data_IF_897487875151
#
_entry.id   IF_897487875151
#
_cell.length_a   1.000
_cell.length_b   1.000
_cell.length_c   1.000
_cell.angle_alpha   90.00
_cell.angle_beta   90.00
_cell.angle_gamma   90.00
#
_symmetry.space_group_name_H-M   'P 1'
#
loop_
_entity.id
_entity.type
_entity.pdbx_description
1 polymer ?
#
# COMPACT_ATOMS: atom_id res chain seq x y z
N UNK A 1 11.20 10.37 -25.19
CA UNK A 1 9.74 10.94 -24.94
C UNK A 1 8.90 10.58 -25.96
N UNK A 2 9.10 10.28 -27.19
CA UNK A 2 8.54 10.18 -28.21
C UNK A 2 7.54 8.71 -28.22
N UNK A 3 6.18 8.92 -28.08
CA UNK A 3 5.52 7.93 -28.34
C UNK A 3 5.05 7.82 -29.59
N UNK A 4 4.24 6.97 -30.17
CA UNK A 4 3.80 6.78 -31.79
C UNK A 4 2.56 7.68 -31.94
N UNK A 5 2.12 8.52 -31.03
CA UNK A 5 0.80 9.67 -31.27
C UNK A 5 0.95 10.70 -29.76
N UNK A 6 2.01 10.53 -28.63
CA UNK A 6 1.75 11.82 -28.04
C UNK A 6 3.26 11.47 -27.42
N UNK A 7 3.27 13.04 -27.00
CA UNK A 7 4.52 13.56 -26.17
C UNK A 7 4.64 12.80 -24.73
N UNK A 8 5.68 12.27 -24.18
CA UNK A 8 5.56 11.65 -22.86
C UNK A 8 5.72 12.78 -22.03
N UNK A 9 5.99 14.23 -21.91
CA UNK A 9 6.19 14.93 -21.04
C UNK A 9 4.73 15.54 -20.82
N UNK A 10 4.02 15.46 -21.94
CA UNK A 10 2.41 16.05 -21.91
C UNK A 10 1.69 15.35 -20.99
N UNK A 11 2.06 14.12 -21.16
CA UNK A 11 1.13 13.23 -20.32
C UNK A 11 1.72 13.09 -19.44
N UNK A 12 3.15 13.25 -18.71
CA UNK A 12 3.42 13.58 -17.27
C UNK A 12 2.70 15.20 -16.82
N UNK A 13 2.85 16.14 -17.30
CA UNK A 13 1.98 17.28 -17.21
C UNK A 13 0.52 16.76 -16.50
N UNK A 14 -0.11 15.81 -17.47
CA UNK A 14 -1.57 15.43 -17.13
C UNK A 14 -2.06 14.54 -16.13
N UNK A 15 -0.76 13.73 -16.12
CA UNK A 15 -0.71 12.85 -14.74
C UNK A 15 -0.57 14.03 -13.44
N UNK A 16 1.03 14.66 -13.40
CA UNK A 16 1.00 15.76 -12.42
C UNK A 16 -0.36 16.54 -12.07
N UNK A 17 -1.09 17.16 -13.15
CA UNK A 17 -2.67 18.06 -13.11
C UNK A 17 -3.48 16.80 -12.48
N UNK A 18 -3.73 15.51 -12.21
CA UNK A 18 -4.45 14.78 -11.41
C UNK A 18 -4.02 14.23 -10.67
N UNK A 19 -3.13 14.10 -10.17
CA UNK A 19 -2.40 13.53 -9.11
C UNK A 19 -1.21 14.21 -8.79
N UNK A 20 -1.02 14.79 -7.47
CA UNK A 20 0.19 15.88 -7.17
C UNK A 20 1.33 14.81 -6.96
N UNK A 21 1.54 13.35 -5.97
CA UNK A 21 2.05 12.85 -5.59
C UNK A 21 2.49 11.20 -6.17
N UNK A 22 1.92 11.71 -7.70
CA UNK A 22 2.27 10.21 -8.42
C UNK A 22 3.95 10.53 -8.62
N UNK A 23 4.51 9.26 -8.46
CA UNK A 23 5.80 9.55 -9.04
C UNK A 23 5.93 8.85 -10.70
N UNK A 24 7.24 9.71 -10.96
CA UNK A 24 7.31 9.40 -12.42
C UNK A 24 8.70 9.62 -12.43
N UNK A 25 9.05 8.30 -13.36
CA UNK A 25 10.45 7.25 -14.15
C UNK A 25 10.34 8.16 -15.09
N UNK A 26 11.31 8.55 -16.06
CA UNK A 26 11.28 8.91 -17.41
C UNK A 26 12.17 7.89 -18.00
N UNK A 27 11.69 6.81 -19.07
CA UNK A 27 12.60 6.34 -19.62
C UNK A 27 13.42 6.47 -21.59
N UNK A 28 14.30 7.02 -21.63
CA UNK A 28 14.48 7.73 -22.99
C UNK A 28 16.08 7.73 -23.67
N UNK A 29 16.09 7.20 -24.72
CA UNK A 29 17.23 7.96 -25.35
C UNK A 29 18.00 9.04 -25.32
N UNK A 30 17.20 9.88 -25.36
CA UNK A 30 17.66 11.44 -24.68
C UNK A 30 17.90 12.16 -24.04
N UNK A 31 19.48 12.33 -23.60
CA UNK A 31 19.38 12.79 -22.41
C UNK A 31 19.26 14.28 -22.51
N UNK A 32 18.75 15.06 -23.15
CA UNK A 32 18.37 16.73 -23.36
C UNK A 32 16.87 16.64 -22.73
N UNK A 33 16.52 15.71 -22.34
CA UNK A 33 14.68 15.79 -22.33
C UNK A 33 15.00 15.38 -20.52
N UNK A 34 16.08 15.53 -19.63
CA UNK A 34 16.53 15.10 -18.48
C UNK A 34 15.93 16.42 -17.62
N UNK A 35 16.79 17.33 -18.15
CA UNK A 35 16.50 19.14 -18.13
C UNK A 35 15.00 19.50 -17.60
N UNK A 36 13.99 18.54 -18.76
CA UNK A 36 12.35 18.95 -18.89
C UNK A 36 11.68 18.19 -17.55
N UNK A 37 12.10 16.93 -17.01
CA UNK A 37 11.43 16.22 -16.18
C UNK A 37 11.66 17.38 -14.68
N UNK A 38 12.18 18.21 -14.14
CA UNK A 38 11.50 19.02 -13.41
C UNK A 38 10.98 19.88 -13.24
N UNK A 39 10.14 20.24 -14.50
CA UNK A 39 8.97 20.74 -15.00
C UNK A 39 7.82 19.84 -14.28
N UNK A 40 7.85 18.43 -14.19
CA UNK A 40 6.84 18.14 -13.47
C UNK A 40 7.60 16.86 -12.42
N UNK A 41 8.28 17.32 -12.21
CA UNK A 41 8.97 17.32 -10.55
C UNK A 41 8.72 15.21 -10.45
N UNK A 42 9.49 15.08 -11.93
CA UNK A 42 9.90 13.44 -12.08
C UNK A 42 11.24 13.13 -10.95
N UNK A 43 11.08 12.04 -10.34
CA UNK A 43 11.94 11.22 -9.52
C UNK A 43 13.11 11.28 -9.98
N UNK A 44 13.63 10.77 -11.74
CA UNK A 44 14.15 9.97 -12.02
C UNK A 44 13.74 9.88 -13.50
N UNK A 45 15.59 9.77 -14.15
CA UNK A 45 15.64 9.09 -16.10
C UNK A 45 16.58 8.22 -15.64
N UNK A 46 15.93 7.30 -16.99
CA UNK A 46 16.71 5.95 -17.11
C UNK A 46 16.94 6.72 -18.62
N UNK A 47 18.10 6.46 -19.06
CA UNK A 47 19.03 6.51 -20.67
C UNK A 47 19.26 5.34 -21.09
N UNK A 48 18.47 5.36 -22.46
CA UNK A 48 18.33 3.85 -22.61
C UNK A 48 19.75 3.81 -23.60
N UNK A 49 20.28 2.61 -23.91
CA UNK A 49 20.11 1.35 -23.16
C UNK A 49 20.47 1.27 -21.98
N UNK A 50 19.75 0.80 -21.14
CA UNK A 50 19.83 0.60 -19.35
C UNK A 50 20.18 -0.93 -19.09
N UNK A 51 20.42 -1.44 -18.10
CA UNK A 51 21.16 -2.70 -17.62
C UNK A 51 20.29 -2.67 -16.27
N UNK A 52 20.09 -4.04 -15.52
CA UNK A 52 19.05 -4.42 -14.58
C UNK A 52 19.24 -3.38 -13.60
N UNK A 53 20.99 -3.39 -12.96
CA UNK A 53 21.20 -2.82 -12.10
C UNK A 53 20.55 -1.13 -11.86
N UNK A 54 20.94 -0.67 -12.58
CA UNK A 54 20.19 0.79 -13.06
C UNK A 54 18.84 0.48 -13.05
N UNK A 55 18.07 -0.10 -13.42
CA UNK A 55 16.84 0.08 -13.13
C UNK A 55 16.19 -0.43 -11.42
N UNK A 56 16.60 -1.50 -11.47
CA UNK A 56 16.81 -1.71 -9.63
C UNK A 56 16.59 -0.59 -9.01
N UNK A 57 18.01 0.16 -8.73
CA UNK A 57 18.40 0.83 -7.79
C UNK A 57 17.19 2.18 -7.64
N UNK A 58 16.76 2.88 -9.05
CA UNK A 58 15.51 3.26 -9.43
C UNK A 58 14.63 3.33 -8.77
N UNK A 59 14.01 1.90 -9.26
CA UNK A 59 12.52 1.62 -8.30
C UNK A 59 13.00 1.20 -7.21
N UNK A 60 13.49 0.73 -6.49
CA UNK A 60 14.09 1.01 -5.26
C UNK A 60 13.63 2.66 -4.44
N UNK A 61 14.48 3.71 -5.43
CA UNK A 61 14.48 4.91 -4.94
C UNK A 61 13.23 5.16 -4.51
N UNK A 62 12.11 4.63 -5.77
CA UNK A 62 10.69 5.04 -5.89
C UNK A 62 9.98 4.65 -5.07
N UNK A 63 10.49 3.12 -5.08
CA UNK A 63 9.51 2.57 -3.88
C UNK A 63 9.87 3.43 -2.28
N UNK A 64 10.93 3.43 -1.76
CA UNK A 64 11.75 4.31 -0.22
C UNK A 64 10.55 5.23 -0.11
N UNK A 65 10.42 6.55 -1.73
CA UNK A 65 9.58 7.78 -1.46
C UNK A 65 8.38 7.60 -1.56
N UNK A 66 7.85 6.30 -1.49
CA UNK A 66 6.27 5.66 -1.80
C UNK A 66 6.09 5.50 0.14
N UNK A 67 7.08 4.76 0.37
CA UNK A 67 7.51 4.38 1.85
C UNK A 67 7.15 5.32 2.76
N UNK A 68 8.28 6.78 2.21
CA UNK A 68 8.16 7.99 3.66
C UNK A 68 6.96 8.88 3.02
N UNK A 69 5.92 8.42 2.03
CA UNK A 69 4.83 9.15 1.74
C UNK A 69 3.39 8.57 2.82
N UNK A 70 3.79 7.13 3.40
CA UNK A 70 2.82 6.55 3.89
C UNK A 70 2.45 7.59 4.92
N UNK A 71 1.22 7.36 4.91
CA UNK A 71 0.55 8.93 5.93
C UNK A 71 0.80 8.07 7.04
N UNK A 72 1.47 8.50 8.06
CA UNK A 72 1.09 8.34 9.97
C UNK A 72 -0.20 8.43 9.99
N UNK A 73 -1.18 7.82 10.91
CA UNK A 73 -2.59 8.04 11.53
C UNK A 73 -2.33 7.99 12.99
N UNK A 74 -3.35 9.18 13.29
CA UNK A 74 -2.98 9.32 14.71
C UNK A 74 -4.43 8.30 15.13
N UNK A 75 -3.44 7.66 16.90
CA UNK A 75 -4.65 6.44 17.21
C UNK A 75 -4.63 7.27 18.84
N UNK A 76 -5.29 7.00 19.84
CA UNK A 76 -5.49 6.89 20.95
C UNK A 76 -5.39 5.77 21.68
N UNK A 77 -4.29 5.91 22.64
CA UNK A 77 -4.33 4.65 23.64
C UNK A 77 -4.10 4.87 24.81
N UNK A 78 -4.18 4.14 25.58
CA UNK A 78 -3.99 4.38 27.50
C UNK A 78 -3.32 5.05 27.76
N UNK A 79 -2.01 5.43 27.10
CA UNK A 79 -0.90 5.72 27.53
C UNK A 79 -0.80 7.14 26.52
N UNK A 80 -1.86 7.61 25.87
CA UNK A 80 -2.05 9.09 25.12
C UNK A 80 -2.09 8.64 23.38
N UNK A 81 -1.29 9.98 22.82
CA UNK A 81 -1.86 9.72 20.93
C UNK A 81 -0.57 8.53 20.70
N UNK A 82 -1.01 8.31 19.85
CA UNK A 82 0.21 7.48 18.93
C UNK A 82 0.47 7.48 17.55
N UNK A 83 1.37 7.63 16.88
CA UNK A 83 1.31 7.69 15.27
C UNK A 83 1.57 6.58 14.89
N UNK A 84 0.85 5.85 14.51
CA UNK A 84 1.20 4.85 13.26
C UNK A 84 0.87 4.61 11.71
N UNK A 85 1.76 3.94 11.62
CA UNK A 85 2.16 3.68 9.79
C UNK A 85 1.20 2.46 9.74
N UNK A 86 0.23 2.47 8.34
CA UNK A 86 -0.37 1.39 8.26
C UNK A 86 0.08 0.08 7.37
N UNK A 87 1.22 0.34 7.47
CA UNK A 87 2.20 -0.56 6.39
C UNK A 87 2.79 -2.09 7.74
N UNK A 88 2.97 -1.17 9.18
CA UNK A 88 3.79 -1.30 10.63
C UNK A 88 2.40 -2.48 10.76
N UNK A 89 0.85 -2.17 10.64
CA UNK A 89 0.13 -3.11 11.32
C UNK A 89 0.12 -4.56 10.27
N UNK A 90 0.02 -5.40 11.31
CA UNK A 90 -0.70 -6.86 10.71
C UNK A 90 -2.19 -6.99 10.81
N UNK A 91 -2.45 -7.36 11.69
CA UNK A 91 -4.16 -7.14 11.25
C UNK A 91 -4.95 -6.34 12.62
N UNK A 92 -5.80 -5.62 13.02
CA UNK A 92 -6.71 -4.96 14.10
C UNK A 92 -7.78 -6.39 14.47
N UNK A 93 -7.93 -6.96 15.64
CA UNK A 93 -9.19 -6.90 16.55
C UNK A 93 -9.73 -6.20 17.73
N UNK A 94 -10.80 -7.38 17.73
CA UNK A 94 -11.78 -6.20 18.95
C UNK A 94 -11.31 -6.72 20.17
N UNK A 95 -10.52 -6.46 21.23
CA UNK A 95 -10.14 -7.09 22.42
C UNK A 95 -10.62 -6.44 23.96
N UNK A 96 -11.89 -6.92 24.09
CA UNK A 96 -12.94 -6.16 25.17
C UNK A 96 -14.03 -5.36 24.54
N UNK A 97 -13.32 -4.03 25.21
CA UNK A 97 -13.62 -2.65 24.93
C UNK A 97 -12.83 -1.88 23.99
N UNK A 98 -11.65 -2.61 23.25
CA UNK A 98 -10.65 -1.69 22.70
C UNK A 98 -10.45 -2.44 21.61
N UNK A 99 -8.89 -2.14 20.63
CA UNK A 99 -9.15 -2.39 19.74
C UNK A 99 -7.52 -3.31 19.63
N UNK A 100 -7.02 -4.41 19.49
CA UNK A 100 -5.63 -4.59 19.43
C UNK A 100 -5.26 -4.31 18.32
N UNK A 101 -4.24 -3.43 17.84
CA UNK A 101 -3.79 -3.17 17.17
C UNK A 101 -2.32 -3.84 16.95
N UNK A 102 -2.00 -5.15 16.01
CA UNK A 102 -0.81 -6.14 16.25
C UNK A 102 0.09 -5.41 14.86
N UNK A 103 1.50 -5.79 15.26
CA UNK A 103 2.67 -5.24 14.59
C UNK A 103 3.54 -5.84 14.77
N UNK A 104 4.56 -5.92 14.29
CA UNK A 104 5.87 -7.06 14.71
C UNK A 104 6.42 -6.22 15.63
N UNK A 105 6.44 -5.25 16.42
CA UNK A 105 7.17 -4.67 17.30
C UNK A 105 6.09 -5.25 18.97
N UNK A 106 4.75 -5.78 18.73
CA UNK A 106 3.82 -5.88 19.34
C UNK A 106 2.26 -5.42 19.76
N UNK A 107 1.53 -5.46 20.44
CA UNK A 107 0.19 -4.99 20.25
C UNK A 107 0.30 -3.58 20.69
N UNK A 108 -0.55 -2.96 20.20
CA UNK A 108 -0.80 -1.53 20.08
C UNK A 108 -2.63 -1.78 20.72
N UNK A 109 -3.04 -1.50 21.89
CA UNK A 109 -4.29 -0.74 22.38
C UNK A 109 -4.92 0.17 22.61
N UNK A 110 -5.86 0.61 21.70
CA UNK A 110 -6.95 2.04 20.91
C UNK A 110 -8.41 1.70 21.30
N UNK A 111 -8.65 2.50 21.49
CA UNK A 111 -9.70 3.07 21.51
C UNK A 111 -10.35 3.41 20.45
N UNK A 112 -11.92 2.43 20.21
CA UNK A 112 -12.88 2.98 19.23
C UNK A 112 -13.20 1.65 18.73
N UNK A 113 -13.58 1.80 17.52
CA UNK A 113 -15.00 0.74 16.92
C UNK A 113 -13.94 0.75 15.61
N UNK A 114 -14.05 -0.95 15.27
CA UNK A 114 -13.32 -1.60 13.81
C UNK A 114 -14.07 -1.01 12.90
N UNK A 115 -15.19 -0.87 12.71
CA UNK A 115 -15.85 0.19 11.36
C UNK A 115 -14.83 1.38 10.84
N UNK A 116 -15.28 2.12 11.74
CA UNK A 116 -14.25 3.29 11.51
C UNK A 116 -12.72 3.25 11.09
N UNK A 117 -11.96 2.07 11.53
CA UNK A 117 -10.95 2.04 10.84
C UNK A 117 -10.79 0.87 9.55
N UNK A 118 -12.23 -0.12 9.55
CA UNK A 118 -12.13 -0.05 8.32
C UNK A 118 -12.10 0.77 6.94
N UNK A 119 -13.50 1.86 6.78
CA UNK A 119 -13.13 2.97 5.87
C UNK A 119 -11.45 3.93 6.17
N UNK A 120 -11.14 4.09 7.31
CA UNK A 120 -9.95 4.33 7.05
C UNK A 120 -8.53 3.54 6.65
N UNK A 121 -8.85 2.50 6.96
CA UNK A 121 -7.87 1.54 6.23
C UNK A 121 -7.50 0.69 5.13
N UNK A 122 -9.13 1.11 4.67
CA UNK A 122 -9.36 0.13 2.93
C UNK A 122 -8.47 0.73 1.91
N UNK A 123 -8.09 2.07 1.92
CA UNK A 123 -7.27 2.58 0.70
C UNK A 123 -5.72 1.79 1.17
N UNK A 124 -5.36 0.87 2.45
CA UNK A 124 -4.09 0.42 2.86
C UNK A 124 -4.18 -0.89 2.49
N UNK A 125 -5.18 -1.49 1.67
CA UNK A 125 -5.13 -2.87 1.94
C UNK A 125 -5.50 -3.58 3.04
N UNK A 126 -6.30 -3.15 3.96
CA UNK A 126 -6.94 -3.75 4.75
C UNK A 126 -8.49 -3.94 4.66
N UNK A 127 -8.80 -5.46 4.67
CA UNK A 127 -10.09 -5.53 4.45
C UNK A 127 -10.64 -6.46 6.08
N UNK A 128 -11.94 -6.69 6.56
CA UNK A 128 -12.72 -7.10 7.41
C UNK A 128 -12.89 -8.60 6.92
N UNK A 129 -11.78 -9.64 7.77
CA UNK A 129 -11.80 -10.94 7.47
C UNK A 129 -13.76 -11.50 8.57
N UNK A 130 -13.63 -11.17 9.56
CA UNK A 130 -14.55 -11.07 10.40
C UNK A 130 -15.94 -10.62 11.50
N UNK A 131 -16.17 -10.31 11.95
CA UNK A 131 -17.06 -9.38 12.66
C UNK A 131 -15.89 -8.61 13.76
N UNK A 132 -15.54 -9.20 14.24
CA UNK A 132 -14.16 -8.73 15.08
C UNK A 132 -12.82 -8.59 14.77
N UNK A 133 -12.66 -8.93 13.20
CA UNK A 133 -10.83 -8.50 12.89
C UNK A 133 -11.13 -7.99 11.33
N UNK A 134 -9.74 -7.11 11.33
CA UNK A 134 -9.31 -6.76 10.22
C UNK A 134 -7.79 -7.35 9.79
N UNK A 135 -7.64 -7.73 8.72
CA UNK A 135 -6.42 -8.49 8.07
C UNK A 135 -5.86 -7.12 6.97
N UNK A 136 -4.51 -6.93 7.28
CA UNK A 136 -3.88 -6.21 6.19
C UNK A 136 -3.58 -7.49 4.81
N UNK A 137 -3.52 -7.07 3.51
CA UNK A 137 -2.97 -7.93 2.94
C UNK A 137 -2.24 -7.92 2.57
N UNK A 138 -1.51 -7.11 2.66
CA UNK A 138 0.19 -7.12 2.52
C UNK A 138 1.10 -7.59 3.65
N UNK A 139 0.30 -8.21 4.62
CA UNK A 139 0.94 -9.01 5.58
C UNK A 139 0.03 -10.49 6.06
N UNK A 140 -0.40 -10.74 4.84
CA UNK A 140 -0.84 -12.37 4.56
C UNK A 140 0.08 -13.16 3.97
N UNK A 141 0.26 -14.37 4.69
CA UNK A 141 1.30 -15.47 4.33
C UNK A 141 0.41 -16.59 3.08
N UNK A 142 -0.64 -16.86 3.91
CA UNK A 142 -1.42 -17.99 3.01
C UNK A 142 -2.60 -17.91 3.62
N UNK A 143 -3.40 -18.38 2.32
CA UNK A 143 -4.47 -18.41 3.03
C UNK A 143 -5.22 -19.58 2.83
N UNK A 144 -6.12 -20.62 3.31
CA UNK A 144 -5.98 -22.12 3.16
C UNK A 144 -7.90 -22.27 3.65
N UNK A 145 -8.69 -22.88 2.92
CA UNK A 145 -10.10 -22.56 3.33
C UNK A 145 -10.61 -21.38 3.72
N UNK A 146 -10.54 -21.33 5.44
CA UNK A 146 -11.26 -20.37 6.22
C UNK A 146 -10.05 -19.66 6.96
N UNK A 147 -8.91 -20.42 6.87
CA UNK A 147 -7.85 -19.50 7.98
C UNK A 147 -6.60 -18.82 7.15
N UNK A 148 -6.25 -17.87 7.71
CA UNK A 148 -5.74 -17.46 7.30
C UNK A 148 -4.23 -16.82 8.15
N UNK A 149 -3.16 -17.07 7.65
CA UNK A 149 -1.98 -16.94 8.37
C UNK A 149 -1.27 -15.92 7.96
N UNK A 150 -0.54 -15.03 9.17
CA UNK A 150 -0.09 -13.73 8.97
C UNK A 150 1.59 -14.07 8.99
N UNK A 151 2.43 -13.04 8.15
CA UNK A 151 3.78 -12.98 8.07
C UNK A 151 4.46 -13.15 9.47
N UNK A 152 3.71 -12.82 10.95
CA UNK A 152 4.73 -12.95 11.97
C UNK A 152 4.15 -14.21 12.92
N UNK A 153 3.25 -15.47 11.73
CA UNK A 153 3.10 -16.32 12.37
C UNK A 153 1.57 -16.09 12.84
N UNK A 154 0.73 -15.92 13.25
CA UNK A 154 -0.54 -15.75 14.03
C UNK A 154 -1.39 -15.77 12.94
N UNK A 155 -2.64 -16.64 13.38
CA UNK A 155 -3.82 -17.11 12.43
C UNK A 155 -4.86 -16.34 13.01
N UNK A 156 -5.68 -16.27 11.89
CA UNK A 156 -7.22 -15.66 12.32
C UNK A 156 -8.34 -16.80 11.07
N UNK A 157 -9.33 -15.79 11.42
CA UNK A 157 -10.65 -16.94 11.07
C UNK A 157 -11.11 -15.84 9.68
N UNK A 158 -11.66 -16.38 8.71
CA UNK A 158 -12.37 -15.93 8.29
C UNK A 158 -14.11 -16.42 8.15
N UNK A 159 -14.97 -15.06 8.80
CA UNK A 159 -16.23 -15.82 8.92
C UNK A 159 -16.90 -16.28 7.58
N UNK A 160 -17.70 -17.48 7.59
CA UNK A 160 -18.55 -17.42 6.61
C UNK A 160 -19.36 -16.44 5.74
N UNK A 161 -20.13 -15.79 6.07
CA UNK A 161 -20.89 -14.82 5.66
C UNK A 161 -19.44 -13.67 4.35
N UNK A 162 -18.43 -13.62 4.97
CA UNK A 162 -17.35 -12.51 4.85
C UNK A 162 -16.34 -13.49 3.57
N UNK A 163 -16.58 -14.80 3.41
CA UNK A 163 -15.68 -15.78 2.61
C UNK A 163 -15.57 -15.36 1.50
N UNK A 164 -16.58 -14.71 0.48
CA UNK A 164 -16.65 -14.68 -0.66
C UNK A 164 -16.05 -13.15 -1.02
N UNK A 165 -16.69 -12.08 -0.39
CA UNK A 165 -15.91 -10.87 -0.54
C UNK A 165 -14.53 -10.86 0.05
N UNK A 166 -14.22 -11.34 0.51
CA UNK A 166 -12.91 -11.45 1.34
C UNK A 166 -11.89 -11.89 0.12
N UNK A 167 -12.33 -13.67 -0.52
CA UNK A 167 -11.17 -13.99 -1.41
C UNK A 167 -11.52 -13.16 -3.05
N UNK A 168 -12.57 -12.18 -3.43
CA UNK A 168 -12.56 -11.39 -4.50
C UNK A 168 -11.88 -10.24 -3.96
N UNK A 169 -11.49 -9.95 -2.91
CA UNK A 169 -11.06 -8.17 -2.76
C UNK A 169 -9.66 -8.70 -2.56
N UNK A 170 -9.41 -10.20 -2.75
CA UNK A 170 -7.68 -11.09 -2.26
C UNK A 170 -7.32 -10.35 -3.57
N UNK A 171 -8.35 -11.26 -4.40
CA UNK A 171 -7.64 -11.74 -5.41
C UNK A 171 -7.16 -10.48 -6.65
N UNK A 172 -8.23 -9.49 -6.01
CA UNK A 172 -8.04 -7.79 -6.90
C UNK A 172 -6.66 -7.35 -6.33
N UNK A 173 -6.59 -7.57 -5.18
CA UNK A 173 -5.62 -6.72 -4.56
C UNK A 173 -4.51 -7.25 -5.09
N UNK A 174 -4.01 -8.66 -4.93
CA UNK A 174 -2.90 -9.42 -5.66
C UNK A 174 -2.76 -9.41 -7.23
N UNK A 175 -3.62 -8.73 -7.96
CA UNK A 175 -3.43 -8.53 -9.58
C UNK A 175 -4.31 -9.75 -10.27
N UNK A 176 -5.13 -10.79 -9.45
CA UNK A 176 -5.47 -11.81 -10.29
C UNK A 176 -7.25 -11.43 -10.17
N UNK A 177 -6.67 -10.49 -11.73
CA UNK A 177 -8.82 -10.04 -12.27
C UNK A 177 -8.84 -11.77 -13.07
N UNK A 178 -9.51 -12.29 -12.19
CA UNK A 178 -10.33 -14.04 -13.06
C UNK A 178 -10.86 -13.21 -14.05
N UNK A 179 -10.59 -14.13 -15.45
CA UNK A 179 -10.94 -13.94 -16.54
C UNK A 179 -12.66 -14.49 -16.63
#
# INVERSE_FOLDING_TARGET
>A
IELKDSNGMEAAQKLRSLDKDVIIIFTTKMAQFAVKGYQVNALDFIIKPYNYDSLSFRLDRAMRVLDERSPLFMVKTKNGLEMLNPKDILYIDVFGHSLGFHTEKGTIYVWGVLSEYEEKLAPYGFIRCSNSALVNFAKIKNVQGMDISMTNGDSLQISHPRRKSFMTSLAHWAGFSGK
#
